data_IF_269043780188
#
_entry.id   IF_269043780188
#
_cell.length_a   1.000
_cell.length_b   1.000
_cell.length_c   1.000
_cell.angle_alpha   90.00
_cell.angle_beta   90.00
_cell.angle_gamma   90.00
#
_symmetry.space_group_name_H-M   'P 1'
#
loop_
_entity.id
_entity.type
_entity.pdbx_description
1 polymer ?
#
# COMPACT_ATOMS: atom_id res chain seq x y z
N UNK A 1 -8.65 7.62 -0.81
CA UNK A 1 -8.39 6.22 -0.56
C UNK A 1 -7.36 5.68 0.54
N UNK A 2 -7.68 4.54 0.67
CA UNK A 2 -6.93 3.95 2.07
C UNK A 2 -5.17 3.93 1.69
N UNK A 3 -5.28 3.37 0.20
CA UNK A 3 -3.90 3.35 -0.17
C UNK A 3 -2.81 4.45 -1.25
N UNK A 4 -3.63 5.93 -0.24
CA UNK A 4 -3.11 7.47 -1.54
C UNK A 4 -1.82 7.57 -0.67
N UNK A 5 -0.84 7.30 -1.64
CA UNK A 5 0.80 7.59 -1.13
C UNK A 5 0.95 8.56 -0.70
N UNK A 6 0.34 9.48 -1.54
CA UNK A 6 0.55 11.13 -0.74
C UNK A 6 0.02 11.20 0.86
N UNK A 7 -1.25 10.81 0.92
CA UNK A 7 -1.82 10.75 2.34
C UNK A 7 -0.49 9.62 3.63
N UNK A 8 -0.16 8.38 2.74
CA UNK A 8 0.05 7.36 3.85
C UNK A 8 1.82 8.30 4.36
N UNK A 9 2.34 8.48 3.00
CA UNK A 9 3.95 8.85 3.12
C UNK A 9 4.48 10.01 3.52
N UNK A 10 3.80 11.14 2.96
CA UNK A 10 3.69 12.53 2.84
C UNK A 10 2.95 13.33 4.35
N UNK A 11 1.96 13.14 4.18
CA UNK A 11 1.41 13.86 5.65
C UNK A 11 1.07 12.81 6.74
N UNK A 12 1.05 11.50 6.68
CA UNK A 12 0.92 10.97 8.09
C UNK A 12 2.98 10.38 8.21
N UNK A 13 3.62 10.65 7.23
CA UNK A 13 4.72 10.03 7.68
C UNK A 13 5.39 8.69 8.05
N UNK A 14 4.09 7.19 6.91
CA UNK A 14 3.79 6.33 7.61
C UNK A 14 5.16 5.63 6.62
N UNK A 15 5.61 4.57 7.32
CA UNK A 15 7.21 3.07 6.64
C UNK A 15 7.88 3.80 6.17
N UNK A 16 8.74 5.24 6.25
CA UNK A 16 9.75 6.08 5.79
C UNK A 16 10.66 5.51 5.15
N UNK A 17 11.31 4.25 6.12
CA UNK A 17 12.24 3.25 5.91
C UNK A 17 12.10 2.39 4.63
N UNK A 18 11.35 2.05 4.17
CA UNK A 18 11.05 1.33 2.96
C UNK A 18 10.23 2.76 1.65
N UNK A 19 9.24 3.31 2.02
CA UNK A 19 8.90 4.11 0.94
C UNK A 19 10.63 5.30 0.40
N UNK A 20 11.08 5.27 1.17
CA UNK A 20 12.23 6.18 0.58
C UNK A 20 13.44 5.64 0.46
N UNK A 21 14.00 4.04 0.26
CA UNK A 21 14.85 3.71 -0.19
C UNK A 21 15.97 4.25 -1.30
N UNK A 22 15.34 4.40 -2.51
CA UNK A 22 15.54 4.64 -3.71
C UNK A 22 15.84 6.18 -3.22
N UNK A 23 15.70 7.12 -2.71
CA UNK A 23 16.35 8.95 -2.64
C UNK A 23 16.83 8.59 -1.45
N UNK A 24 17.20 7.83 -0.23
CA UNK A 24 17.75 7.91 0.78
C UNK A 24 19.09 8.27 0.68
N UNK A 25 20.21 8.62 -0.24
CA UNK A 25 21.05 9.24 -0.92
C UNK A 25 21.76 10.31 -0.64
N UNK A 26 20.08 10.68 -0.71
CA UNK A 26 20.05 12.65 -0.33
C UNK A 26 20.60 12.50 1.23
N UNK A 27 20.14 11.39 1.81
CA UNK A 27 20.42 12.04 3.86
C UNK A 27 19.79 13.68 4.07
N UNK A 28 20.54 14.43 4.39
CA UNK A 28 20.14 15.62 5.24
C UNK A 28 19.42 16.71 4.37
N UNK A 29 19.76 16.35 2.49
CA UNK A 29 19.22 17.06 1.62
C UNK A 29 17.69 16.22 1.03
N UNK A 30 17.27 15.18 1.54
CA UNK A 30 16.08 14.61 1.47
C UNK A 30 14.70 16.00 1.63
N UNK A 31 14.50 16.75 1.14
CA UNK A 31 13.49 17.78 1.13
C UNK A 31 12.03 16.39 0.78
N UNK A 32 10.59 17.16 1.35
CA UNK A 32 9.35 16.85 0.88
C UNK A 32 9.33 16.70 -0.51
N UNK A 33 10.02 17.81 -1.69
CA UNK A 33 9.78 18.14 -2.40
C UNK A 33 10.08 16.83 -3.41
N UNK A 34 11.80 15.93 -2.79
CA UNK A 34 11.85 15.43 -3.43
C UNK A 34 11.39 14.13 -3.11
N UNK A 35 11.09 13.77 -2.06
CA UNK A 35 9.90 12.87 -1.91
C UNK A 35 8.90 12.67 -2.87
N UNK A 36 7.83 13.83 -3.19
CA UNK A 36 6.87 13.69 -3.46
C UNK A 36 6.96 13.97 -5.30
N UNK A 37 8.39 14.30 -6.08
CA UNK A 37 8.84 13.84 -7.03
C UNK A 37 9.26 12.62 -7.33
N UNK A 38 9.83 11.56 -6.32
CA UNK A 38 10.12 10.35 -6.14
C UNK A 38 9.15 9.45 -6.37
N UNK A 39 7.64 10.08 -5.24
CA UNK A 39 6.61 9.21 -5.40
C UNK A 39 5.53 9.44 -6.93
N UNK A 40 6.17 10.10 -7.54
CA UNK A 40 5.21 10.57 -9.11
C UNK A 40 6.09 9.81 -10.02
N UNK A 41 7.27 9.28 -10.04
CA UNK A 41 8.23 8.57 -11.02
C UNK A 41 8.22 6.99 -10.93
N UNK A 42 9.50 6.49 -11.07
CA UNK A 42 9.81 5.23 -10.88
C UNK A 42 10.02 4.64 -8.82
N UNK A 43 9.53 5.59 -8.29
CA UNK A 43 9.51 4.71 -7.24
C UNK A 43 8.31 4.06 -6.72
N UNK A 44 8.65 2.47 -6.43
CA UNK A 44 7.36 1.61 -6.65
C UNK A 44 6.39 1.50 -5.12
N UNK A 45 6.94 2.34 -4.39
CA UNK A 45 5.85 2.95 -3.14
C UNK A 45 4.69 4.46 -3.76
N UNK A 46 4.76 4.52 -4.59
CA UNK A 46 4.32 5.40 -5.60
C UNK A 46 2.88 5.48 -6.42
N UNK A 47 3.25 3.98 -7.02
CA UNK A 47 1.82 3.05 -8.12
C UNK A 47 1.05 3.34 -7.65
N UNK A 48 -0.44 3.43 -7.84
CA UNK A 48 -1.62 3.28 -7.19
C UNK A 48 -1.87 1.76 -7.56
N UNK A 49 -1.90 1.41 -6.52
CA UNK A 49 -2.49 0.30 -6.05
C UNK A 49 -3.39 -0.88 -6.99
N UNK A 50 -4.64 -0.10 -7.25
CA UNK A 50 -5.88 -0.40 -8.37
C UNK A 50 -5.49 -0.67 -9.57
N UNK A 51 -4.27 0.07 -9.77
CA UNK A 51 -3.80 0.15 -11.24
C UNK A 51 -2.01 -0.37 -11.75
N UNK A 52 -2.00 -1.71 -10.34
CA UNK A 52 -1.04 -2.39 -10.51
C UNK A 52 -1.61 -3.87 -11.20
N UNK A 53 -0.63 -4.02 -11.32
CA UNK A 53 -0.66 -5.81 -12.21
C UNK A 53 -1.01 -7.20 -11.08
N UNK A 54 -1.70 -6.37 -9.93
CA UNK A 54 -2.26 -8.11 -9.13
C UNK A 54 -3.37 -8.54 -9.61
N UNK A 55 -3.22 -9.93 -9.19
CA UNK A 55 -4.23 -10.82 -9.37
C UNK A 55 -4.83 -11.17 -8.30
N UNK A 56 -4.22 -10.66 -7.21
CA UNK A 56 -4.97 -10.98 -5.93
C UNK A 56 -6.52 -10.47 -5.60
N UNK A 57 -7.26 -10.68 -4.61
CA UNK A 57 -8.59 -10.19 -4.61
C UNK A 57 -7.98 -9.21 -3.63
N UNK A 58 -9.25 -8.63 -3.21
CA UNK A 58 -9.03 -7.32 -2.61
C UNK A 58 -10.61 -7.43 -1.49
N UNK A 59 -10.75 -8.16 -2.37
CA UNK A 59 -12.25 -8.50 -1.09
C UNK A 59 -12.40 -10.02 -1.47
N UNK A 60 -12.82 -10.62 -0.39
CA UNK A 60 -12.85 -12.03 -0.63
C UNK A 60 -14.23 -12.44 0.89
N UNK A 61 -15.34 -13.68 0.20
CA UNK A 61 -16.13 -14.06 1.46
C UNK A 61 -15.93 -15.61 0.97
N UNK A 62 -16.24 -16.20 2.24
CA UNK A 62 -15.62 -17.68 2.02
C UNK A 62 -17.22 -17.99 2.92
N UNK A 63 -17.78 -18.81 2.20
CA UNK A 63 -19.14 -19.57 3.37
C UNK A 63 -18.84 -21.08 3.60
N UNK A 64 -18.21 -21.80 4.66
CA UNK A 64 -17.88 -22.67 5.04
C UNK A 64 -19.17 -23.29 5.55
N UNK A 65 -19.00 -24.50 5.26
CA UNK A 65 -20.04 -25.71 5.76
C UNK A 65 -19.24 -26.30 6.55
N UNK A 66 -19.18 -26.70 7.86
CA UNK A 66 -19.02 -28.20 8.48
C UNK A 66 -19.49 -28.87 8.96
N UNK A 67 -18.74 -29.89 9.48
CA UNK A 67 -19.21 -31.72 9.43
C UNK A 67 -20.27 -32.13 9.88
N UNK A 68 -20.37 -30.56 10.95
CA UNK A 68 -21.84 -30.95 12.30
C UNK A 68 -22.84 -30.47 11.78
N UNK A 69 -22.65 -29.43 10.36
CA UNK A 69 -23.69 -28.75 9.90
C UNK A 69 -23.77 -27.09 10.48
N UNK A 70 -22.91 -26.56 11.11
CA UNK A 70 -23.10 -24.83 11.34
C UNK A 70 -22.25 -24.96 9.93
N UNK A 71 -22.96 -23.54 9.53
CA UNK A 71 -22.04 -22.75 8.70
C UNK A 71 -21.50 -21.46 9.27
N UNK A 72 -20.57 -20.93 9.08
CA UNK A 72 -19.96 -19.84 8.78
C UNK A 72 -19.89 -19.04 7.30
N UNK A 73 -19.27 -17.64 7.56
CA UNK A 73 -19.15 -16.87 6.71
C UNK A 73 -17.81 -15.92 7.25
N UNK A 74 -16.59 -16.59 6.00
CA UNK A 74 -15.30 -15.28 6.37
C UNK A 74 -14.73 -14.31 5.62
N UNK A 75 -15.33 -13.10 5.84
CA UNK A 75 -15.01 -11.72 5.17
C UNK A 75 -13.45 -11.56 5.29
N UNK A 76 -12.77 -11.23 4.34
CA UNK A 76 -11.43 -10.24 4.01
C UNK A 76 -11.82 -9.12 3.51
N UNK A 77 -11.17 -8.15 3.57
CA UNK A 77 -11.54 -6.41 2.92
C UNK A 77 -10.43 -5.50 3.47
#
# INVERSE_FOLDING_TARGET
CPYSAYNNYIEKGLWGPYAWESVEHHGDALTEEIKIESLKQDNPYGRCVWHCDNNVVDHQTVIIEFENGVTATHTLT
#
